data_IF_352226057415
#
_entry.id   IF_352226057415
#
_cell.length_a   1.000
_cell.length_b   1.000
_cell.length_c   1.000
_cell.angle_alpha   90.00
_cell.angle_beta   90.00
_cell.angle_gamma   90.00
#
_symmetry.space_group_name_H-M   'P 1'
#
loop_
_entity.id
_entity.type
_entity.pdbx_description
1 polymer ?
#
# COMPACT_ATOMS: atom_id res chain seq x y z
N UNK A 1 57.29 -3.16 27.92
CA UNK A 1 57.88 -1.68 27.14
C UNK A 1 57.59 -0.35 28.02
N UNK A 2 56.44 -0.23 29.07
CA UNK A 2 55.75 0.61 29.63
C UNK A 2 56.39 0.94 31.13
N UNK A 3 57.49 0.73 31.34
CA UNK A 3 58.11 0.92 32.43
C UNK A 3 59.43 2.10 32.63
N UNK A 4 59.27 2.93 31.19
CA UNK A 4 60.73 4.04 31.62
C UNK A 4 59.86 4.85 30.70
N UNK A 5 58.10 5.39 30.72
CA UNK A 5 57.94 6.64 30.24
C UNK A 5 58.24 7.76 31.21
N UNK A 6 58.22 8.97 30.48
CA UNK A 6 58.04 10.29 31.30
C UNK A 6 56.74 10.55 31.72
N UNK A 7 56.70 11.33 32.76
CA UNK A 7 54.94 11.36 33.29
C UNK A 7 54.30 12.35 31.76
N UNK A 8 55.06 13.26 31.20
CA UNK A 8 53.87 13.48 30.01
C UNK A 8 53.96 12.65 29.11
N UNK A 9 54.57 11.49 28.87
CA UNK A 9 53.83 10.72 27.32
C UNK A 9 53.09 9.79 28.32
N UNK A 10 52.93 9.78 29.62
CA UNK A 10 51.75 8.92 30.08
C UNK A 10 50.21 9.79 29.93
N UNK A 11 50.59 10.65 30.04
CA UNK A 11 49.37 11.97 30.14
C UNK A 11 49.05 12.16 28.49
N UNK A 12 49.81 11.86 27.23
CA UNK A 12 49.55 11.99 25.93
C UNK A 12 49.01 10.87 25.73
N UNK A 13 49.37 9.90 26.24
CA UNK A 13 49.04 8.62 25.76
C UNK A 13 47.74 8.04 26.28
N UNK A 14 47.29 9.04 27.43
CA UNK A 14 45.94 8.79 27.87
C UNK A 14 44.57 9.39 27.17
N UNK A 15 45.33 10.60 26.68
CA UNK A 15 44.70 11.81 26.11
C UNK A 15 43.99 11.33 24.93
N UNK A 16 44.83 10.51 23.80
CA UNK A 16 44.69 10.21 22.57
C UNK A 16 44.36 8.92 22.82
N UNK A 17 44.20 8.04 23.87
CA UNK A 17 43.57 6.75 24.08
C UNK A 17 41.78 7.28 24.40
N UNK A 18 41.89 8.22 24.78
CA UNK A 18 40.23 9.03 24.95
C UNK A 18 39.79 9.87 23.78
N UNK A 19 40.60 10.24 23.18
CA UNK A 19 40.64 10.80 21.72
C UNK A 19 39.70 9.53 20.49
N UNK A 20 40.79 8.53 20.93
CA UNK A 20 40.29 7.32 19.77
C UNK A 20 38.97 6.44 19.90
N UNK A 21 38.64 6.97 21.29
CA UNK A 21 37.89 6.25 21.96
C UNK A 21 36.38 6.97 21.50
N UNK A 22 36.39 8.43 21.67
CA UNK A 22 35.75 9.77 21.13
C UNK A 22 35.24 9.42 19.51
N UNK A 23 36.32 8.87 19.01
CA UNK A 23 36.55 9.05 17.61
C UNK A 23 35.23 7.85 17.14
N UNK A 24 36.00 6.35 18.01
CA UNK A 24 34.69 5.18 17.38
C UNK A 24 34.27 4.93 17.73
N UNK A 25 33.82 5.95 19.12
CA UNK A 25 31.98 5.77 19.36
C UNK A 25 31.22 6.64 18.75
N UNK A 26 31.76 7.66 18.16
CA UNK A 26 31.39 8.82 16.99
C UNK A 26 30.71 8.02 15.38
N UNK A 27 31.82 7.39 14.74
CA UNK A 27 31.71 6.75 14.19
C UNK A 27 30.96 5.64 13.70
N UNK A 28 30.57 4.78 14.87
CA UNK A 28 29.47 3.94 15.41
C UNK A 28 28.49 4.58 15.44
N UNK A 29 27.91 5.85 16.49
CA UNK A 29 27.12 6.13 16.14
C UNK A 29 26.48 6.63 15.06
N UNK A 30 27.60 7.35 14.30
CA UNK A 30 26.89 8.03 12.95
C UNK A 30 26.58 7.03 11.83
N UNK A 31 27.50 5.65 11.81
CA UNK A 31 26.92 4.51 10.60
C UNK A 31 25.03 3.86 11.53
N UNK A 32 24.80 3.78 12.60
CA UNK A 32 23.95 3.61 13.17
C UNK A 32 23.10 4.17 12.80
N UNK A 33 23.25 5.64 13.34
CA UNK A 33 21.93 7.18 12.95
C UNK A 33 21.50 6.54 10.96
N UNK A 34 22.83 6.27 10.54
CA UNK A 34 22.35 6.09 8.93
C UNK A 34 21.44 5.16 8.23
N UNK A 35 21.74 3.93 9.24
CA UNK A 35 21.04 2.64 9.14
C UNK A 35 19.82 2.89 9.39
N UNK A 36 19.14 3.52 10.37
CA UNK A 36 18.03 4.17 10.66
C UNK A 36 17.06 5.01 9.95
N UNK A 37 18.46 6.09 9.27
CA UNK A 37 17.45 6.98 8.26
C UNK A 37 17.27 6.16 7.34
N UNK A 38 17.82 5.29 6.83
CA UNK A 38 16.96 5.11 5.78
C UNK A 38 16.44 4.28 5.49
N UNK A 39 16.22 3.34 6.60
CA UNK A 39 14.69 2.51 6.94
C UNK A 39 13.73 3.16 7.15
N UNK A 40 14.16 4.12 7.74
CA UNK A 40 12.81 4.96 8.11
C UNK A 40 12.22 5.53 6.78
N UNK A 41 13.59 6.07 6.19
CA UNK A 41 12.78 6.41 4.85
C UNK A 41 11.98 5.69 3.50
N UNK A 42 12.21 4.30 3.95
CA UNK A 42 11.63 3.56 3.30
C UNK A 42 10.80 2.92 3.17
N UNK A 43 9.93 2.69 5.21
CA UNK A 43 9.01 2.50 5.41
C UNK A 43 7.76 3.67 5.39
N UNK A 44 7.87 5.54 5.40
CA UNK A 44 7.44 5.80 5.62
C UNK A 44 7.38 6.64 3.97
N UNK A 45 7.98 6.70 3.31
CA UNK A 45 8.13 7.56 1.46
C UNK A 45 7.88 6.33 1.04
N UNK A 46 7.65 4.85 0.93
CA UNK A 46 7.50 4.00 -0.19
C UNK A 46 5.96 3.19 0.91
N UNK A 47 6.70 1.97 1.95
CA UNK A 47 5.58 1.29 2.29
C UNK A 47 4.35 2.13 3.04
N UNK A 48 4.53 2.70 3.48
CA UNK A 48 2.97 3.83 3.81
C UNK A 48 2.06 4.37 2.33
N UNK A 49 3.05 5.05 0.86
CA UNK A 49 2.51 4.87 0.47
C UNK A 49 1.64 3.62 -0.46
N UNK A 50 2.31 2.81 -0.37
CA UNK A 50 1.77 1.48 -1.13
C UNK A 50 0.41 1.26 -0.04
N UNK A 51 0.75 0.99 0.79
CA UNK A 51 -0.38 0.51 1.68
C UNK A 51 -1.59 1.48 1.83
N UNK A 52 -1.62 3.03 1.56
CA UNK A 52 -2.53 3.95 1.09
C UNK A 52 -3.70 3.92 0.24
N UNK A 53 -2.73 3.25 -0.87
CA UNK A 53 -3.23 3.43 -2.59
C UNK A 53 -4.24 2.09 -2.59
N UNK A 54 -3.54 1.08 -1.39
CA UNK A 54 -4.48 -0.26 -1.40
C UNK A 54 -5.57 0.18 -0.29
N UNK A 55 -6.09 0.98 0.31
CA UNK A 55 -6.72 1.73 1.12
C UNK A 55 -8.05 2.14 0.51
N UNK A 56 -7.14 2.91 -0.31
CA UNK A 56 -7.76 3.67 -1.89
C UNK A 56 -8.70 2.70 -2.66
N UNK A 57 -8.13 1.55 -3.02
CA UNK A 57 -8.46 0.39 -4.14
C UNK A 57 -9.97 -0.41 -3.16
N UNK A 58 -9.70 -0.59 -1.54
CA UNK A 58 -10.66 -0.97 -0.88
C UNK A 58 -12.34 0.15 -0.92
N UNK A 59 -11.42 1.11 -0.76
CA UNK A 59 -12.68 2.32 -0.50
C UNK A 59 -13.76 2.29 -1.65
N UNK A 60 -13.22 2.92 -2.97
CA UNK A 60 -13.46 2.32 -4.03
C UNK A 60 -14.49 1.36 -4.59
N UNK A 61 -14.05 0.29 -5.00
CA UNK A 61 -14.70 -1.48 -4.75
C UNK A 61 -15.48 -1.09 -3.90
N UNK A 62 -15.66 -1.08 -2.42
CA UNK A 62 -16.53 -1.00 -1.86
C UNK A 62 -17.96 -0.24 -2.62
N UNK A 63 -17.31 1.01 -2.21
CA UNK A 63 -18.86 1.87 -2.52
C UNK A 63 -18.98 1.56 -4.01
N UNK A 64 -18.45 1.18 -4.78
CA UNK A 64 -18.71 0.63 -6.46
C UNK A 64 -19.39 -0.69 -5.97
N UNK A 65 -19.17 -1.10 -5.49
CA UNK A 65 -20.73 -2.38 -5.16
C UNK A 65 -21.74 -1.64 -5.56
N UNK A 66 -21.81 -0.77 -4.02
CA UNK A 66 -23.27 -0.12 -3.46
C UNK A 66 -23.83 0.59 -4.40
N UNK A 67 -22.73 1.20 -5.39
CA UNK A 67 -23.56 2.24 -6.60
C UNK A 67 -23.84 1.26 -7.61
N UNK A 68 -23.25 0.21 -8.08
CA UNK A 68 -24.07 -0.71 -8.66
C UNK A 68 -25.16 -1.44 -8.62
N UNK A 69 -25.23 -2.02 -7.40
CA UNK A 69 -26.42 -2.26 -6.55
C UNK A 69 -28.16 -1.48 -6.48
N UNK A 70 -27.18 -0.26 -6.19
CA UNK A 70 -28.38 1.10 -6.24
C UNK A 70 -29.16 1.53 -7.35
N UNK A 71 -27.87 1.65 -8.60
CA UNK A 71 -28.06 1.67 -9.60
C UNK A 71 -29.34 0.24 -10.08
N UNK A 72 -29.14 -0.81 -9.94
CA UNK A 72 -29.90 -2.10 -10.49
C UNK A 72 -31.58 -2.07 -9.94
N UNK A 73 -31.28 -1.24 -8.56
CA UNK A 73 -32.92 -1.25 -7.58
C UNK A 73 -33.59 0.19 -8.74
N UNK A 74 -32.48 1.26 -9.05
CA UNK A 74 -33.26 2.31 -9.72
C UNK A 74 -34.38 1.95 -10.99
N UNK A 75 -35.87 3.21 -10.62
CA UNK A 75 -36.73 2.07 -11.32
C UNK A 75 -36.89 2.60 -12.60
N UNK A 76 -36.04 3.75 -13.26
CA UNK A 76 -35.40 3.63 -14.48
C UNK A 76 -34.40 5.17 -14.68
N UNK A 77 -33.95 5.47 -16.10
CA UNK A 77 -33.47 6.32 -16.25
C UNK A 77 -33.45 7.57 -16.28
N UNK A 78 -34.77 7.72 -15.60
CA UNK A 78 -34.82 9.21 -15.25
C UNK A 78 -35.02 9.29 -13.98
N UNK A 79 -35.19 8.35 -13.23
CA UNK A 79 -34.53 8.06 -11.68
C UNK A 79 -33.27 9.19 -10.65
N UNK A 80 -33.91 9.52 -10.04
CA UNK A 80 -32.53 10.28 -9.56
C UNK A 80 -31.60 9.32 -8.90
N UNK A 81 -31.88 8.19 -8.52
CA UNK A 81 -31.05 7.43 -8.08
C UNK A 81 -29.98 6.73 -9.01
N UNK A 82 -30.67 6.53 -10.17
CA UNK A 82 -29.81 5.90 -11.93
C UNK A 82 -28.65 6.78 -12.08
N UNK A 83 -28.96 8.29 -11.76
CA UNK A 83 -27.98 9.65 -12.36
C UNK A 83 -26.79 9.38 -11.19
N UNK A 84 -27.57 9.18 -10.08
CA UNK A 84 -26.50 9.10 -8.94
C UNK A 84 -25.34 8.74 -8.81
N UNK A 85 -25.99 6.75 -9.08
CA UNK A 85 -25.62 5.60 -9.02
C UNK A 85 -24.34 6.10 -10.46
N UNK A 86 -24.85 6.12 -11.75
CA UNK A 86 -23.60 6.65 -12.76
C UNK A 86 -22.52 6.83 -12.39
N UNK A 87 -22.89 8.08 -11.97
CA UNK A 87 -21.84 8.91 -11.54
C UNK A 87 -20.56 8.86 -10.55
N UNK A 88 -21.62 8.21 -9.32
CA UNK A 88 -20.79 7.68 -8.27
C UNK A 88 -19.74 6.52 -8.83
N UNK A 89 -20.36 5.50 -9.79
CA UNK A 89 -19.73 4.42 -9.76
C UNK A 89 -18.28 5.17 -10.97
N UNK A 90 -18.94 6.15 -11.65
CA UNK A 90 -17.91 6.86 -12.64
C UNK A 90 -16.39 7.52 -11.90
N UNK A 91 -17.15 7.96 -10.86
CA UNK A 91 -15.78 9.23 -9.95
C UNK A 91 -15.19 7.94 -9.60
N UNK A 92 -15.15 6.72 -8.69
CA UNK A 92 -15.01 5.82 -7.42
C UNK A 92 -13.77 5.01 -8.77
N UNK A 93 -14.37 4.71 -10.15
CA UNK A 93 -13.55 4.33 -10.88
C UNK A 93 -12.35 5.22 -11.29
N UNK A 94 -12.38 6.39 -11.80
CA UNK A 94 -11.93 7.65 -11.81
C UNK A 94 -10.52 7.77 -10.58
N UNK A 95 -11.02 7.47 -9.08
CA UNK A 95 -10.35 7.43 -8.05
C UNK A 95 -9.54 5.84 -7.84
N UNK A 96 -9.96 4.82 -8.47
CA UNK A 96 -9.42 4.00 -8.28
C UNK A 96 -8.00 3.42 -9.23
N UNK A 97 -8.37 4.19 -10.80
CA UNK A 97 -7.36 4.52 -11.58
C UNK A 97 -6.23 5.36 -11.00
N UNK A 98 -6.33 6.35 -10.88
CA UNK A 98 -5.57 7.52 -10.24
C UNK A 98 -4.13 6.58 -9.26
N UNK A 99 -5.15 5.71 -8.06
CA UNK A 99 -4.32 5.21 -6.84
C UNK A 99 -3.76 4.03 -7.58
N UNK A 100 -4.27 3.68 -8.67
CA UNK A 100 -3.38 2.25 -9.39
C UNK A 100 -2.03 2.48 -10.34
N UNK A 101 -2.10 3.90 -10.87
CA UNK A 101 -1.60 4.23 -11.93
C UNK A 101 -0.20 4.63 -11.01
N UNK A 102 -0.54 5.45 -9.74
CA UNK A 102 0.89 5.55 -9.03
C UNK A 102 1.33 4.51 -8.51
N UNK A 103 0.38 3.35 -7.92
CA UNK A 103 1.00 2.07 -7.33
C UNK A 103 1.20 1.07 -8.48
N UNK A 104 1.30 1.19 -9.69
CA UNK A 104 2.18 0.63 -10.96
C UNK A 104 3.27 1.33 -11.07
N UNK A 105 3.57 2.66 -11.08
CA UNK A 105 4.26 3.56 -11.04
C UNK A 105 6.30 2.95 -9.98
N UNK A 106 5.16 2.75 -8.32
CA UNK A 106 6.16 2.63 -7.50
C UNK A 106 7.09 0.95 -8.29
N UNK A 107 5.66 -0.07 -9.14
CA UNK A 107 6.17 -1.10 -8.90
C UNK A 107 7.14 -1.51 -9.70
N UNK A 108 7.03 -0.87 -11.51
CA UNK A 108 7.59 -0.59 -12.14
C UNK A 108 9.10 -0.03 -11.82
N UNK A 109 9.00 0.69 -11.43
CA UNK A 109 10.84 1.70 -10.78
C UNK A 109 11.54 0.76 -9.58
N UNK A 110 10.84 -0.69 -9.23
CA UNK A 110 11.08 -1.66 -8.14
C UNK A 110 11.76 -0.99 -6.87
N UNK A 111 10.72 -0.13 -6.48
CA UNK A 111 11.20 0.70 -5.36
C UNK A 111 11.01 -0.35 -4.28
N UNK A 112 11.67 -0.65 -3.54
CA UNK A 112 11.54 -1.47 -2.38
C UNK A 112 9.89 -2.65 -2.98
N UNK A 113 10.37 -3.45 -3.73
CA UNK A 113 8.81 -4.16 -4.11
C UNK A 113 9.44 -5.52 -4.00
N UNK A 114 9.09 -6.72 -3.53
CA UNK A 114 8.98 -8.16 -3.31
C UNK A 114 8.60 -8.95 -4.37
N UNK A 115 8.25 -10.11 -4.34
CA UNK A 115 7.75 -11.01 -5.40
C UNK A 115 5.87 -11.36 -4.87
N UNK A 116 6.24 -11.26 -3.80
CA UNK A 116 4.74 -11.90 -3.15
C UNK A 116 3.82 -10.17 -3.57
N UNK A 117 4.22 -9.03 -3.16
CA UNK A 117 3.43 -7.53 -3.35
C UNK A 117 2.76 -8.01 -4.83
N UNK A 118 4.32 -8.58 -6.11
CA UNK A 118 3.70 -9.17 -7.31
C UNK A 118 2.84 -9.84 -7.54
N UNK A 119 2.78 -10.88 -6.95
CA UNK A 119 1.82 -11.88 -6.81
C UNK A 119 0.13 -11.46 -6.32
N UNK A 120 0.01 -10.60 -5.41
CA UNK A 120 -0.84 -10.34 -4.68
C UNK A 120 -1.52 -9.34 -5.89
N UNK A 121 -0.73 -7.97 -6.20
CA UNK A 121 -1.03 -7.49 -7.17
C UNK A 121 -1.31 -8.10 -8.47
N UNK A 122 -1.28 -8.87 -8.95
CA UNK A 122 -1.55 -9.75 -10.21
C UNK A 122 -2.96 -9.95 -9.84
N UNK A 123 -3.43 -10.57 -8.24
CA UNK A 123 -4.71 -11.41 -8.47
C UNK A 123 -5.26 -10.34 -8.65
N UNK A 124 -5.44 -8.69 -8.19
CA UNK A 124 -5.90 -7.66 -8.21
C UNK A 124 -6.55 -7.30 -9.61
N UNK A 125 -5.26 -7.25 -10.20
CA UNK A 125 -5.52 -6.80 -11.77
C UNK A 125 -6.86 -7.96 -12.37
N UNK A 126 -6.07 -9.05 -12.17
CA UNK A 126 -6.96 -10.30 -12.47
C UNK A 126 -8.37 -10.26 -12.37
N UNK A 127 -8.77 -9.93 -11.08
CA UNK A 127 -10.09 -9.80 -11.02
C UNK A 127 -10.82 -8.61 -11.35
N UNK A 128 -10.07 -7.55 -11.44
CA UNK A 128 -10.42 -5.91 -11.67
C UNK A 128 -10.99 -6.90 -13.25
N UNK A 129 -9.88 -7.01 -14.06
CA UNK A 129 -10.20 -7.32 -15.63
C UNK A 129 -11.56 -8.61 -15.71
N UNK A 130 -11.75 -9.20 -14.77
CA UNK A 130 -13.14 -10.18 -14.76
C UNK A 130 -14.24 -9.30 -14.34
N UNK A 131 -14.20 -7.93 -13.92
CA UNK A 131 -15.04 -7.87 -12.82
C UNK A 131 -15.68 -6.33 -13.57
N UNK A 132 -14.92 -5.53 -14.22
CA UNK A 132 -15.38 -4.35 -14.82
C UNK A 132 -15.96 -4.49 -16.46
N UNK A 133 -16.13 -5.58 -16.99
CA UNK A 133 -16.89 -5.82 -18.04
C UNK A 133 -18.69 -6.22 -17.38
N UNK A 134 -18.27 -6.73 -16.87
CA UNK A 134 -19.69 -7.38 -15.84
C UNK A 134 -20.48 -6.31 -15.38
N UNK A 135 -19.63 -4.81 -14.99
CA UNK A 135 -20.61 -3.59 -14.23
C UNK A 135 -20.73 -2.70 -15.67
N UNK A 136 -20.09 -3.27 -16.93
CA UNK A 136 -20.37 -1.97 -17.95
C UNK A 136 -21.74 -2.44 -18.43
N UNK A 137 -21.92 -3.92 -18.94
CA UNK A 137 -22.69 -4.79 -19.20
C UNK A 137 -23.90 -4.69 -18.35
N UNK A 138 -23.92 -4.50 -17.06
CA UNK A 138 -25.17 -4.08 -16.13
C UNK A 138 -25.75 -2.63 -16.67
N UNK A 139 -24.85 -1.81 -16.53
CA UNK A 139 -25.42 -0.15 -17.00
C UNK A 139 -25.71 -0.41 -17.57
N UNK A 140 -25.31 -1.27 -19.76
CA UNK A 140 -25.97 -1.25 -20.71
C UNK A 140 -27.16 -2.04 -20.26
N UNK A 141 -27.57 -2.61 -20.22
CA UNK A 141 -28.63 -3.42 -19.63
C UNK A 141 -29.73 -2.82 -18.91
N UNK A 142 -29.30 -2.51 -17.92
CA UNK A 142 -30.21 -0.86 -17.16
C UNK A 142 -30.94 0.45 -18.42
N UNK A 143 -29.92 0.94 -18.81
CA UNK A 143 -30.07 1.85 -19.77
C UNK A 143 -31.08 1.06 -20.76
N UNK A 144 -31.21 -0.03 -21.16
CA UNK A 144 -32.22 -0.72 -22.47
C UNK A 144 -33.22 -1.31 -21.64
N UNK A 145 -33.65 -0.82 -20.14
CA UNK A 145 -34.78 -1.17 -19.58
C UNK A 145 -34.51 -2.77 -19.32
N UNK A 146 -33.65 -3.39 -19.58
CA UNK A 146 -33.33 -4.84 -19.25
C UNK A 146 -33.03 -5.14 -17.81
N UNK A 147 -34.58 -4.91 -16.64
CA UNK A 147 -33.73 -4.77 -16.04
C UNK A 147 -33.61 -5.78 -14.57
N UNK A 148 -34.43 -7.29 -15.55
CA UNK A 148 -34.32 -8.44 -14.64
C UNK A 148 -32.78 -9.02 -15.03
N UNK A 149 -32.56 -8.85 -16.32
CA UNK A 149 -31.46 -9.63 -17.53
C UNK A 149 -30.18 -8.46 -16.02
N UNK A 150 -30.42 -7.53 -15.93
CA UNK A 150 -29.29 -6.79 -14.97
C UNK A 150 -28.88 -7.01 -13.90
N UNK A 151 -30.56 -7.46 -13.01
CA UNK A 151 -30.28 -7.75 -11.72
C UNK A 151 -29.80 -9.63 -11.23
N UNK A 152 -29.94 -10.30 -12.47
CA UNK A 152 -29.43 -11.52 -12.53
C UNK A 152 -27.94 -11.38 -12.83
N UNK A 153 -27.53 -10.79 -13.78
CA UNK A 153 -25.96 -10.63 -13.71
C UNK A 153 -25.23 -9.66 -12.45
N UNK A 154 -25.99 -8.73 -12.21
CA UNK A 154 -25.73 -8.71 -10.59
C UNK A 154 -25.30 -9.52 -9.26
N UNK A 155 -26.75 -10.49 -9.22
CA UNK A 155 -26.26 -11.38 -8.17
C UNK A 155 -25.60 -12.57 -8.70
N UNK A 156 -25.61 -13.20 -9.35
CA UNK A 156 -25.13 -14.04 -10.35
C UNK A 156 -23.92 -14.50 -10.23
N UNK A 157 -22.87 -13.08 -10.64
CA UNK A 157 -21.71 -12.95 -11.10
C UNK A 157 -20.99 -11.80 -10.31
N UNK A 158 -21.32 -10.74 -11.12
CA UNK A 158 -20.87 -9.22 -10.31
C UNK A 158 -20.60 -8.94 -8.85
N UNK A 159 -21.48 -9.87 -7.57
CA UNK A 159 -21.48 -9.60 -6.08
C UNK A 159 -20.32 -10.74 -5.89
N UNK A 160 -20.34 -11.62 -6.28
CA UNK A 160 -19.49 -12.56 -5.92
C UNK A 160 -17.99 -11.81 -6.40
N UNK A 161 -17.94 -11.57 -7.85
CA UNK A 161 -16.56 -10.64 -8.03
C UNK A 161 -16.01 -10.01 -6.84
N UNK A 162 -17.02 -8.47 -6.67
CA UNK A 162 -16.73 -7.79 -5.89
C UNK A 162 -16.16 -8.18 -4.21
N UNK A 163 -16.97 -9.15 -4.07
CA UNK A 163 -16.33 -9.82 -2.65
C UNK A 163 -15.16 -10.40 -2.84
N UNK A 164 -14.79 -11.18 -3.79
CA UNK A 164 -13.19 -11.94 -3.11
C UNK A 164 -12.56 -10.57 -3.78
N UNK A 165 -12.70 -9.75 -4.73
CA UNK A 165 -11.97 -7.97 -5.15
C UNK A 165 -11.65 -7.43 -3.80
N UNK A 166 -12.78 -7.43 -2.98
CA UNK A 166 -12.39 -6.83 -1.23
C UNK A 166 -11.63 -7.76 -0.80
N UNK A 167 -11.56 -9.22 -0.91
CA UNK A 167 -10.92 -10.34 0.04
C UNK A 167 -9.31 -9.93 -0.60
N UNK A 168 -9.23 -10.11 -2.09
CA UNK A 168 -7.34 -9.78 -2.71
C UNK A 168 -6.95 -8.43 -1.64
N UNK A 169 -8.02 -7.78 -2.16
CA UNK A 169 -7.34 -5.98 -1.66
C UNK A 169 -6.76 -6.01 -0.42
N UNK A 170 -7.62 -6.87 0.97
CA UNK A 170 -7.20 -7.41 2.19
C UNK A 170 -6.28 -7.93 1.98
N UNK A 171 -5.83 -9.10 1.52
CA UNK A 171 -4.55 -9.72 1.42
C UNK A 171 -3.39 -8.65 1.04
N UNK A 172 -3.28 -7.60 0.53
CA UNK A 172 -2.44 -6.80 0.07
C UNK A 172 -2.19 -5.87 1.26
N UNK A 173 -3.48 -5.27 1.72
CA UNK A 173 -3.17 -4.16 2.89
C UNK A 173 -2.68 -5.02 4.30
N UNK A 174 -3.12 -6.45 4.46
CA UNK A 174 -2.69 -6.88 5.67
C UNK A 174 -1.20 -7.40 5.42
N UNK A 175 -0.50 -7.64 3.97
CA UNK A 175 0.69 -7.84 3.82
C UNK A 175 1.74 -6.42 4.21
N UNK A 176 1.15 -5.34 3.66
CA UNK A 176 1.89 -4.01 4.13
C UNK A 176 2.04 -3.79 5.35
N UNK A 177 0.88 -4.03 6.03
CA UNK A 177 1.16 -3.83 7.55
C UNK A 177 1.91 -4.62 8.26
N UNK A 178 2.16 -6.01 7.54
CA UNK A 178 3.21 -7.02 8.22
C UNK A 178 4.64 -6.26 8.21
N UNK A 179 4.53 -5.80 6.88
CA UNK A 179 6.04 -5.68 6.41
C UNK A 179 6.12 -4.60 7.27
N UNK A 180 5.56 -3.30 7.12
CA UNK A 180 5.60 -2.12 8.47
C UNK A 180 5.59 -2.47 9.72
N UNK A 181 5.35 -3.55 10.36
CA UNK A 181 5.64 -3.79 11.71
C UNK A 181 7.21 -4.66 11.34
N UNK A 182 7.40 -5.11 10.38
CA UNK A 182 8.36 -6.19 10.80
C UNK A 182 9.62 -4.99 10.68
N UNK A 183 9.71 -3.81 9.60
CA UNK A 183 11.10 -3.40 9.54
C UNK A 183 10.79 -2.19 10.45
N UNK A 184 9.77 -1.58 11.05
CA UNK A 184 9.67 -1.19 12.21
C UNK A 184 10.35 -1.64 13.65
N UNK A 185 10.06 -3.32 13.73
CA UNK A 185 10.55 -3.69 15.02
C UNK A 185 12.11 -3.87 14.89
N UNK A 186 12.51 -4.24 13.49
CA UNK A 186 13.99 -4.01 13.36
C UNK A 186 14.70 -2.21 13.79
N UNK A 187 14.20 -1.46 13.56
CA UNK A 187 14.66 -0.36 13.84
C UNK A 187 14.71 -0.11 15.04
N UNK A 188 14.28 -0.55 15.84
CA UNK A 188 13.14 -0.30 17.66
C UNK A 188 14.77 -1.59 17.72
N UNK A 189 14.92 -3.07 17.41
CA UNK A 189 16.10 -3.45 18.01
C UNK A 189 17.25 -2.82 18.35
N UNK A 190 17.51 -2.01 16.36
CA UNK A 190 18.98 -1.36 16.49
C UNK A 190 18.68 -0.03 17.80
N UNK A 191 17.69 0.68 17.67
CA UNK A 191 17.45 1.57 18.65
C UNK A 191 18.34 1.05 20.05
N UNK A 192 17.52 -0.12 20.90
CA UNK A 192 17.46 -0.37 21.99
C UNK A 192 18.78 -0.76 22.02
N UNK A 193 19.96 -1.39 20.92
CA UNK A 193 21.14 -2.07 20.81
C UNK A 193 22.48 -1.20 20.85
N UNK A 194 22.05 0.35 20.99
CA UNK A 194 22.98 1.55 21.68
C UNK A 194 22.58 2.02 22.69
#
# INVERSE_FOLDING_TARGET
>A
MLKNMTISKKLYSGFALMLLIIIFITTIGIFKVNIINDTLKIIVEVNSVKQRYAINFRGSVHDRAIAIRDLVLAKNTKDELFNNSVKDIKNLELFYIKSAKSLDEIFNEALNVDEKEKEILIKIKTIEKSTLPLVSKIIELKINNKNKEAKELLINSASGNFTHWLVVINEFIDYQEEEFNFDFNEVLKEYRSG
#
